data_IF_231601951866
#
_entry.id   IF_231601951866
#
_cell.length_a   1.000
_cell.length_b   1.000
_cell.length_c   1.000
_cell.angle_alpha   90.00
_cell.angle_beta   90.00
_cell.angle_gamma   90.00
#
_symmetry.space_group_name_H-M   'P 1'
#
loop_
_entity.id
_entity.type
_entity.pdbx_description
1 polymer ?
#
# COMPACT_ATOMS: atom_id res chain seq x y z
N UNK A 1 -13.47 3.75 -17.00
CA UNK A 1 -13.21 2.28 -15.55
C UNK A 1 -12.64 2.57 -14.43
N UNK A 2 -14.08 2.48 -13.19
CA UNK A 2 -13.05 2.51 -12.02
C UNK A 2 -11.75 2.03 -11.68
N UNK A 3 -11.37 3.16 -11.24
CA UNK A 3 -9.95 2.62 -10.14
C UNK A 3 -10.14 2.06 -9.45
N UNK A 4 -9.18 0.70 -9.03
CA UNK A 4 -9.59 0.10 -7.75
C UNK A 4 -8.83 0.56 -6.64
N UNK A 5 -9.61 0.68 -5.26
CA UNK A 5 -9.06 1.37 -4.15
C UNK A 5 -8.18 -0.09 -3.09
N UNK A 6 -7.18 0.86 -2.20
CA UNK A 6 -6.58 0.27 -1.43
C UNK A 6 -7.61 0.43 -0.08
N UNK A 7 -8.19 -0.98 0.34
CA UNK A 7 -9.15 -0.70 1.57
C UNK A 7 -8.26 -1.34 2.81
N UNK A 8 -8.19 -0.90 4.15
CA UNK A 8 -7.90 -1.60 4.85
C UNK A 8 -8.92 -2.46 5.46
N UNK A 9 -8.54 -3.79 5.61
CA UNK A 9 -10.02 -5.19 6.05
C UNK A 9 -9.91 -5.09 7.80
N UNK A 10 -10.72 -5.89 8.43
CA UNK A 10 -11.16 -6.03 9.65
C UNK A 10 -9.73 -6.35 10.16
N UNK A 11 -10.04 -6.03 11.64
CA UNK A 11 -8.53 -6.14 12.79
C UNK A 11 -7.64 -7.64 12.62
N UNK A 12 -8.27 -8.59 12.39
CA UNK A 12 -7.68 -10.03 11.93
C UNK A 12 -6.87 -10.11 10.51
N UNK A 13 -6.82 -9.62 9.73
CA UNK A 13 -6.41 -9.70 8.17
C UNK A 13 -5.12 -9.13 8.41
N UNK A 14 -4.09 -9.56 7.79
CA UNK A 14 -2.69 -8.93 8.00
C UNK A 14 -2.47 -8.04 6.90
N UNK A 15 -3.63 -7.94 5.74
CA UNK A 15 -3.44 -7.35 4.62
C UNK A 15 -2.17 -8.48 2.99
N UNK A 16 -2.10 -7.31 2.41
CA UNK A 16 -1.43 -8.39 1.06
C UNK A 16 -0.09 -8.30 1.68
N UNK A 17 0.82 -9.06 1.08
CA UNK A 17 2.33 -8.49 1.14
C UNK A 17 2.58 -7.37 -0.07
N UNK A 18 3.50 -6.17 1.09
CA UNK A 18 3.77 -5.49 -0.06
C UNK A 18 5.14 -4.76 0.16
N UNK A 19 5.54 -5.71 -1.46
CA UNK A 19 6.86 -4.86 -1.79
C UNK A 19 7.34 -3.22 -2.04
N UNK A 20 8.25 -3.27 -0.86
CA UNK A 20 8.52 -1.48 -1.04
C UNK A 20 10.37 -1.77 -1.49
N UNK A 21 10.36 -1.10 -2.67
CA UNK A 21 11.54 -0.44 -3.19
C UNK A 21 11.98 0.48 -2.97
N UNK A 22 13.21 0.82 -3.69
CA UNK A 22 13.58 2.40 -3.77
C UNK A 22 14.45 2.60 -5.21
N UNK A 23 14.18 3.29 -6.11
CA UNK A 23 15.06 3.76 -7.22
C UNK A 23 16.55 3.73 -6.88
N UNK A 24 17.14 3.79 -5.47
CA UNK A 24 18.08 3.67 -5.33
C UNK A 24 18.96 2.63 -5.22
N UNK A 25 20.29 2.34 -5.47
CA UNK A 25 20.70 1.15 -5.69
C UNK A 25 21.78 0.73 -4.56
N UNK A 26 20.72 0.61 -3.51
CA UNK A 26 20.62 0.81 -1.70
C UNK A 26 20.57 -0.94 -1.64
N UNK A 27 21.36 -1.62 -0.37
CA UNK A 27 20.48 -2.56 0.33
C UNK A 27 19.65 -2.65 0.90
N UNK A 28 19.51 -1.26 1.62
CA UNK A 28 18.72 -1.28 3.11
C UNK A 28 17.45 -0.20 2.36
N UNK A 29 16.12 -0.02 2.89
CA UNK A 29 15.25 1.21 2.94
C UNK A 29 15.71 2.05 4.34
N UNK A 30 15.99 3.05 4.35
CA UNK A 30 16.04 4.17 5.50
C UNK A 30 14.98 5.17 5.19
N UNK A 31 14.91 5.54 6.29
CA UNK A 31 13.65 6.75 6.13
C UNK A 31 14.02 7.85 5.30
N UNK A 32 12.71 8.57 4.63
CA UNK A 32 13.33 9.70 3.96
C UNK A 32 13.55 9.02 2.33
N UNK A 33 14.15 8.25 2.03
CA UNK A 33 14.12 7.71 0.66
C UNK A 33 12.71 7.93 -0.02
N UNK A 34 12.96 8.01 -1.36
CA UNK A 34 12.14 7.71 -2.74
C UNK A 34 11.74 6.12 -2.53
N UNK A 35 10.41 5.66 -2.38
CA UNK A 35 9.99 4.72 -2.30
C UNK A 35 8.73 4.67 -3.45
N UNK A 36 8.80 3.28 -4.30
CA UNK A 36 8.17 2.25 -5.10
C UNK A 36 7.46 1.28 -4.18
N UNK A 37 5.80 1.28 -3.87
CA UNK A 37 4.83 0.39 -3.52
C UNK A 37 4.23 -0.10 -4.67
N UNK A 38 4.33 -1.85 -4.18
CA UNK A 38 3.13 -2.30 -5.09
C UNK A 38 2.87 -3.41 -3.88
N UNK A 39 1.91 -4.22 -4.04
CA UNK A 39 1.40 -5.60 -4.18
C UNK A 39 2.05 -6.37 -4.77
N UNK A 40 2.63 -7.36 -3.48
CA UNK A 40 3.02 -8.57 -3.92
C UNK A 40 1.90 -9.42 -4.84
N UNK A 41 2.18 -10.70 -5.12
CA UNK A 41 1.26 -11.30 -5.57
C UNK A 41 0.29 -11.96 -5.21
N UNK A 42 -1.21 -11.66 -5.40
CA UNK A 42 -2.40 -11.69 -4.55
C UNK A 42 -3.13 -12.44 -5.79
N UNK A 43 -4.71 -13.24 -5.46
CA UNK A 43 -5.64 -13.45 -5.68
C UNK A 43 -6.39 -12.80 -6.70
N UNK A 44 -6.62 -12.74 -7.83
CA UNK A 44 -7.82 -12.38 -8.45
C UNK A 44 -8.89 -12.87 -9.75
N UNK A 45 -9.58 -12.12 -9.36
CA UNK A 45 -10.55 -13.08 -11.23
C UNK A 45 -9.63 -12.97 -12.37
N UNK A 46 -9.88 -13.48 -13.59
CA UNK A 46 -8.95 -13.53 -14.64
C UNK A 46 -9.19 -12.24 -15.29
N UNK A 47 -10.31 -11.44 -15.27
CA UNK A 47 -10.35 -10.04 -15.93
C UNK A 47 -9.57 -8.73 -15.05
N UNK A 48 -9.16 -9.06 -13.88
CA UNK A 48 -8.59 -8.16 -13.09
C UNK A 48 -6.84 -8.79 -13.17
N UNK A 49 -6.58 -9.67 -13.51
CA UNK A 49 -5.01 -10.30 -13.69
C UNK A 49 -4.12 -8.89 -14.25
N UNK A 50 -4.28 -8.49 -15.31
CA UNK A 50 -3.50 -7.44 -15.95
C UNK A 50 -3.48 -6.06 -15.24
N UNK A 51 -3.68 -5.80 -13.91
CA UNK A 51 -4.33 -4.50 -13.59
C UNK A 51 -2.85 -4.56 -12.95
N UNK A 52 -1.72 -3.30 -12.57
CA UNK A 52 -0.64 -3.00 -11.87
C UNK A 52 -0.89 -2.83 -10.59
N UNK A 53 0.04 -3.62 -9.53
CA UNK A 53 -0.27 -3.30 -8.38
C UNK A 53 0.56 -2.67 -7.92
N UNK A 54 1.59 -1.66 -8.37
CA UNK A 54 1.50 0.01 -8.29
C UNK A 54 1.07 0.98 -7.54
N UNK A 55 0.89 1.10 -6.06
CA UNK A 55 0.38 2.56 -5.68
C UNK A 55 0.83 3.37 -6.08
N UNK A 56 -0.32 4.10 -6.58
CA UNK A 56 -0.33 5.91 -7.14
C UNK A 56 -1.24 6.38 -6.59
N UNK A 57 -0.97 7.80 -6.45
CA UNK A 57 -2.10 9.00 -5.84
C UNK A 57 -2.80 9.43 -6.98
N UNK A 58 -3.94 9.06 -7.02
CA UNK A 58 -5.08 9.43 -7.73
C UNK A 58 -6.35 10.79 -7.51
N UNK A 59 -6.05 11.97 -8.10
CA UNK A 59 -6.71 13.27 -7.68
C UNK A 59 -8.05 13.26 -8.24
N UNK A 60 -8.71 13.63 -7.95
CA UNK A 60 -10.62 14.45 -8.42
C UNK A 60 -11.42 13.62 -7.96
N UNK A 61 -11.11 12.36 -7.08
CA UNK A 61 -12.45 11.48 -5.88
C UNK A 61 -13.27 12.28 -4.86
N UNK A 62 -14.33 11.79 -4.80
CA UNK A 62 -15.12 12.13 -4.04
C UNK A 62 -13.94 12.39 -2.58
N UNK A 63 -13.53 11.39 -2.39
CA UNK A 63 -12.97 11.13 -0.92
C UNK A 63 -11.34 12.04 -1.15
N UNK A 64 -11.16 12.45 -1.89
CA UNK A 64 -10.01 13.76 -2.10
C UNK A 64 -8.76 12.75 -2.51
N UNK A 65 -7.46 13.74 -3.12
CA UNK A 65 -6.33 12.51 -3.48
C UNK A 65 -5.96 11.26 -2.52
N UNK A 66 -6.05 9.96 -3.48
CA UNK A 66 -6.47 8.98 -2.80
C UNK A 66 -5.44 7.88 -3.52
N UNK A 67 -4.90 6.91 -2.56
CA UNK A 67 -3.64 5.59 -2.95
C UNK A 67 -4.71 4.67 -3.61
N UNK A 68 -4.69 4.40 -4.61
CA UNK A 68 -5.59 3.35 -5.79
C UNK A 68 -4.11 2.44 -6.75
N UNK A 69 -5.07 1.13 -6.83
CA UNK A 69 -3.98 0.71 -8.25
C UNK A 69 -4.84 0.64 -9.62
N UNK A 70 -4.03 -0.02 -10.39
CA UNK A 70 -4.25 0.10 -11.67
C UNK A 70 -5.35 1.39 -12.20
N UNK A 71 -5.07 2.70 -11.53
CA UNK A 71 -5.02 3.94 -12.35
C UNK A 71 -4.58 3.73 -13.50
N UNK A 72 -5.61 4.30 -14.57
CA UNK A 72 -6.20 4.90 -15.62
C UNK A 72 -5.90 6.03 -16.28
N UNK A 73 -6.07 6.92 -15.40
CA UNK A 73 -5.85 8.06 -15.49
C UNK A 73 -5.83 9.38 -14.46
N UNK A 74 -5.48 10.39 -14.49
CA UNK A 74 -4.99 11.36 -13.34
C UNK A 74 -4.18 10.99 -12.00
N UNK A 75 -2.84 10.76 -12.54
CA UNK A 75 -1.94 10.17 -10.95
C UNK A 75 -1.37 11.94 -10.94
N UNK A 76 -1.14 11.84 -9.72
CA UNK A 76 0.15 12.58 -9.07
C UNK A 76 1.44 12.22 -9.30
N UNK A 77 2.49 12.36 -9.76
CA UNK A 77 3.91 12.10 -10.43
C UNK A 77 4.60 11.80 -8.78
N UNK A 78 5.16 11.63 -8.37
CA UNK A 78 6.11 11.61 -6.94
C UNK A 78 6.39 10.17 -6.18
N UNK A 79 6.83 10.19 -5.08
CA UNK A 79 7.34 9.39 -4.74
C UNK A 79 6.75 8.74 -2.75
N UNK A 80 6.62 7.75 -2.46
CA UNK A 80 6.29 7.51 -1.35
C UNK A 80 7.76 7.70 -0.57
N UNK A 81 7.58 7.81 1.13
CA UNK A 81 8.60 7.69 2.11
C UNK A 81 7.74 7.63 2.79
N UNK A 82 8.70 6.61 4.22
CA UNK A 82 8.57 6.30 5.47
C UNK A 82 9.07 7.30 6.04
N UNK A 83 8.56 7.98 7.14
CA UNK A 83 9.00 8.85 8.35
C UNK A 83 8.73 8.34 9.47
N UNK A 84 9.82 8.75 10.18
CA UNK A 84 9.31 8.19 11.86
C UNK A 84 7.82 9.39 12.37
N UNK A 85 6.93 8.58 13.46
CA UNK A 85 5.81 9.51 13.77
C UNK A 85 5.69 9.03 15.17
N UNK A 86 6.34 7.80 15.36
CA UNK A 86 6.36 7.68 17.03
C UNK A 86 7.50 6.63 17.41
N UNK A 87 7.80 6.65 18.78
CA UNK A 87 8.87 5.38 18.88
C UNK A 87 8.83 4.10 18.43
N UNK A 88 7.63 3.53 18.31
CA UNK A 88 7.28 2.42 18.09
C UNK A 88 6.43 2.19 16.74
N UNK A 89 6.44 3.21 15.71
CA UNK A 89 5.69 3.36 14.40
C UNK A 89 6.27 4.52 13.74
N UNK A 90 5.88 4.49 12.64
CA UNK A 90 6.03 4.99 11.06
C UNK A 90 4.87 5.69 10.38
N UNK A 91 4.97 6.85 9.44
CA UNK A 91 3.64 6.87 8.89
C UNK A 91 4.53 7.24 7.68
N UNK A 92 3.17 6.68 6.39
CA UNK A 92 3.97 6.98 4.72
C UNK A 92 3.33 8.55 4.88
N UNK A 93 4.21 9.20 3.38
CA UNK A 93 4.14 10.45 3.10
C UNK A 93 4.13 10.09 1.68
N UNK A 94 3.71 11.02 0.74
CA UNK A 94 3.61 11.16 -0.46
C UNK A 94 4.63 12.69 -1.17
N UNK A 95 5.32 12.58 -1.75
CA UNK A 95 5.78 13.99 -2.27
C UNK A 95 5.67 14.23 -3.55
N UNK A 96 4.72 14.57 -3.82
CA UNK A 96 4.79 15.16 -5.77
C UNK A 96 6.12 15.51 -5.83
N UNK A 97 6.81 15.44 -7.47
CA UNK A 97 7.63 15.97 -8.39
C UNK A 97 7.82 17.26 -8.14
N UNK A 98 7.14 18.12 -8.39
CA UNK A 98 7.05 19.89 -8.72
C UNK A 98 8.22 20.51 -7.58
N UNK A 99 8.56 21.25 -7.90
CA UNK A 99 9.63 22.01 -6.97
C UNK A 99 8.75 22.85 -6.33
N UNK A 100 9.31 23.21 -4.73
CA UNK A 100 8.41 23.54 -3.50
C UNK A 100 7.48 23.07 -3.47
N UNK A 101 6.64 21.38 -3.85
CA UNK A 101 5.83 20.89 -2.88
C UNK A 101 6.22 20.20 -1.76
N UNK A 102 5.57 20.14 -0.74
CA UNK A 102 5.29 19.75 0.91
C UNK A 102 5.03 18.34 0.42
N UNK A 103 5.23 17.51 0.94
CA UNK A 103 4.70 15.97 1.29
C UNK A 103 3.72 15.95 2.07
N UNK A 104 2.48 14.76 1.73
CA UNK A 104 1.51 14.97 2.18
C UNK A 104 1.55 13.81 3.19
N UNK A 105 0.99 13.27 4.03
CA UNK A 105 0.62 12.47 5.04
C UNK A 105 -0.37 11.63 4.66
N UNK A 106 0.38 10.36 4.44
CA UNK A 106 -0.95 9.21 3.91
C UNK A 106 -2.01 8.75 5.35
N UNK A 107 -3.35 9.22 4.97
CA UNK A 107 -4.28 8.72 6.02
C UNK A 107 -5.56 7.79 6.16
N UNK A 108 -6.57 7.46 6.60
CA UNK A 108 -7.46 6.90 6.79
C UNK A 108 -8.63 8.15 6.28
N UNK A 109 -9.36 7.43 5.47
CA UNK A 109 -10.73 8.25 5.08
C UNK A 109 -11.59 6.65 5.34
N UNK A 110 -12.81 7.14 6.05
CA UNK A 110 -13.76 6.11 6.26
C UNK A 110 -15.50 6.69 5.44
N UNK A 111 -15.62 5.52 4.39
CA UNK A 111 -16.69 5.82 3.86
C UNK A 111 -18.50 5.33 4.42
N UNK A 112 -19.35 5.67 3.87
CA UNK A 112 -20.60 5.18 3.84
C UNK A 112 -21.06 3.73 4.51
N UNK A 113 -19.68 3.57 3.66
CA UNK A 113 -19.92 1.32 3.92
C UNK A 113 -19.14 0.87 5.06
N UNK A 114 -18.56 2.08 5.72
CA UNK A 114 -17.24 1.38 6.75
C UNK A 114 -15.77 1.13 5.96
N UNK A 115 -15.65 1.36 5.17
CA UNK A 115 -14.77 0.70 4.49
C UNK A 115 -13.55 1.93 4.49
N UNK A 116 -12.46 1.24 4.74
CA UNK A 116 -11.06 2.25 5.15
C UNK A 116 -10.23 2.58 3.83
N UNK A 117 -10.36 3.68 3.30
CA UNK A 117 -9.77 4.01 2.23
C UNK A 117 -8.30 5.01 2.59
N UNK A 118 -7.29 4.43 1.99
CA UNK A 118 -5.80 5.18 2.01
C UNK A 118 -6.10 6.35 0.99
N UNK A 119 -6.16 7.44 2.00
CA UNK A 119 -6.48 8.63 1.42
C UNK A 119 -4.77 9.93 1.74
N UNK A 120 -4.74 10.80 1.06
CA UNK A 120 -3.58 11.81 1.35
C UNK A 120 -4.83 12.71 2.78
N UNK A 121 -4.12 12.16 3.67
CA UNK A 121 -5.08 13.31 4.87
C UNK A 121 -3.96 13.84 6.17
N UNK A 122 -4.69 14.99 6.61
CA UNK A 122 -3.26 15.81 7.39
C UNK A 122 -4.00 15.51 8.83
N UNK A 123 -5.44 14.92 8.74
CA UNK A 123 -6.18 14.55 10.10
C UNK A 123 -5.94 13.32 10.59
N UNK A 124 -6.22 12.23 9.39
CA UNK A 124 -6.60 10.90 10.35
C UNK A 124 -4.98 10.36 9.78
N UNK A 125 -4.16 10.50 10.38
CA UNK A 125 -2.86 9.65 10.34
C UNK A 125 -2.69 8.21 10.47
N UNK A 126 -2.55 7.34 9.40
CA UNK A 126 -1.95 5.95 9.49
C UNK A 126 -0.43 5.49 10.26
N UNK A 127 -0.57 5.20 11.30
CA UNK A 127 0.12 4.72 12.01
C UNK A 127 0.67 3.50 11.28
N UNK A 128 1.89 2.90 11.37
CA UNK A 128 2.32 1.94 10.12
C UNK A 128 3.55 0.88 11.34
N UNK A 129 3.08 -0.51 11.12
CA UNK A 129 4.64 -1.21 11.64
C UNK A 129 4.49 -2.03 10.24
N UNK A 130 5.84 -2.82 9.91
CA UNK A 130 6.50 -3.56 9.14
C UNK A 130 6.33 -5.06 9.71
N UNK A 131 5.48 -5.14 9.50
CA UNK A 131 5.93 -7.19 10.17
C UNK A 131 6.60 -7.87 8.76
N UNK A 132 7.76 -8.19 8.22
CA UNK A 132 8.19 -9.52 7.53
C UNK A 132 7.80 -10.08 6.76
N UNK A 133 7.17 -9.99 5.38
CA UNK A 133 6.09 -11.00 4.70
C UNK A 133 7.45 -12.43 4.60
N UNK A 134 7.29 -13.76 5.53
CA UNK A 134 8.06 -15.28 5.25
C UNK A 134 6.85 -15.73 4.24
N UNK A 135 7.39 -16.50 3.84
CA UNK A 135 6.41 -17.66 2.76
C UNK A 135 6.35 -19.02 3.85
N UNK A 136 6.95 -18.84 4.66
CA UNK A 136 6.87 -20.45 5.33
C UNK A 136 5.38 -21.10 5.95
N UNK A 137 4.93 -20.02 6.32
CA UNK A 137 3.29 -20.34 6.74
C UNK A 137 2.44 -20.84 5.58
N UNK A 138 2.69 -20.83 4.08
CA UNK A 138 2.25 -21.08 3.14
C UNK A 138 2.22 -21.88 2.01
N UNK A 139 3.59 -22.41 2.49
CA UNK A 139 3.79 -23.91 1.73
C UNK A 139 4.07 -24.84 2.23
N UNK A 140 3.15 -25.10 3.73
CA UNK A 140 3.20 -26.49 4.08
C UNK A 140 2.17 -26.96 4.43
N UNK A 141 1.22 -26.64 4.04
CA UNK A 141 -0.42 -27.28 4.35
C UNK A 141 -0.72 -28.68 3.24
N UNK A 142 0.08 -28.73 1.97
CA UNK A 142 -0.37 -29.17 1.14
C UNK A 142 0.67 -30.46 0.84
N UNK A 143 1.42 -31.32 1.93
CA UNK A 143 1.91 -32.26 2.08
C UNK A 143 2.28 -33.30 3.45
N UNK A 144 1.01 -33.93 3.60
CA UNK A 144 0.88 -34.96 4.37
C UNK A 144 -0.48 -35.39 4.09
N UNK A 145 -0.35 -36.85 3.32
CA UNK A 145 -1.58 -37.36 3.05
C UNK A 145 -1.23 -38.64 4.25
N UNK A 146 -1.89 -39.02 5.14
CA UNK A 146 -1.45 -40.64 5.74
C UNK A 146 -1.65 -41.48 5.30
N UNK A 147 -1.07 -42.42 4.71
CA UNK A 147 -1.06 -43.74 4.51
C UNK A 147 -1.79 -44.29 5.35
N UNK A 148 -2.80 -44.87 5.21
CA UNK A 148 -3.31 -45.87 5.87
C UNK A 148 -2.64 -47.23 5.98
N UNK A 149 -2.78 -47.92 7.38
CA UNK A 149 -2.26 -49.08 7.61
C UNK A 149 -3.27 -49.69 7.83
#
# INVERSE_FOLDING_TARGET
MPSHSCAISHELDKGIGTIISSPLKIPFIAEGYPLNIKFGPFLVITLCSSIPSDWTIVNGLPEGPAVKIGAQKITEDGWFKIEKASPFGYKLVFCPLLEDSTCWDIGIDIDDNGIRHLVVSKVNLLLVVFQKFDEAPLALNNLVLPSSE
#
